data_IF_676567596901
#
_entry.id   IF_676567596901
#
_cell.length_a   1.000
_cell.length_b   1.000
_cell.length_c   1.000
_cell.angle_alpha   90.00
_cell.angle_beta   90.00
_cell.angle_gamma   90.00
#
_symmetry.space_group_name_H-M   'P 1'
#
loop_
_entity.id
_entity.type
_entity.pdbx_description
1 polymer ?
#
# COMPACT_ATOMS: atom_id res chain seq x y z
N UNK A 1 -57.50 -31.30 16.70
CA UNK A 1 -57.43 -29.69 16.89
C UNK A 1 -55.76 -29.28 16.72
N UNK A 2 -55.39 -28.11 16.69
CA UNK A 2 -53.77 -28.25 15.81
C UNK A 2 -53.03 -28.27 16.84
N UNK A 3 -51.87 -28.82 17.02
CA UNK A 3 -50.46 -28.44 17.76
C UNK A 3 -49.83 -26.90 17.29
N UNK A 4 -50.10 -26.06 18.16
CA UNK A 4 -49.44 -24.56 18.37
C UNK A 4 -47.96 -24.91 19.22
N UNK A 5 -47.04 -25.64 17.85
CA UNK A 5 -45.43 -25.57 18.55
C UNK A 5 -44.97 -23.58 18.58
N UNK A 6 -45.09 -22.80 19.85
CA UNK A 6 -44.51 -21.68 20.20
C UNK A 6 -43.13 -21.78 20.10
N UNK A 7 -42.27 -22.00 19.18
CA UNK A 7 -40.57 -21.67 19.41
C UNK A 7 -40.61 -20.44 20.08
N UNK A 8 -39.75 -20.24 21.45
CA UNK A 8 -39.14 -18.63 21.80
C UNK A 8 -38.70 -17.70 21.02
N UNK A 9 -38.87 -16.66 20.76
CA UNK A 9 -38.84 -15.72 19.91
C UNK A 9 -36.95 -15.47 20.44
N UNK A 10 -36.74 -15.87 21.47
CA UNK A 10 -35.26 -15.66 21.93
C UNK A 10 -34.18 -16.61 20.95
N UNK A 11 -34.70 -17.52 20.51
CA UNK A 11 -33.88 -18.53 20.01
C UNK A 11 -33.23 -18.02 18.77
N UNK A 12 -34.06 -17.41 18.17
CA UNK A 12 -34.15 -16.95 16.97
C UNK A 12 -33.34 -15.62 16.79
N UNK A 13 -33.06 -15.01 17.93
CA UNK A 13 -32.47 -13.67 17.95
C UNK A 13 -31.32 -14.04 17.78
N UNK A 14 -30.68 -15.06 19.21
CA UNK A 14 -29.27 -15.54 19.31
C UNK A 14 -28.92 -16.53 18.02
N UNK A 15 -29.72 -16.60 17.22
CA UNK A 15 -28.83 -17.07 16.00
C UNK A 15 -28.68 -16.19 14.89
N UNK A 16 -29.41 -14.90 15.40
CA UNK A 16 -29.48 -13.54 13.66
C UNK A 16 -27.99 -13.12 14.67
N UNK A 17 -27.66 -13.37 16.00
CA UNK A 17 -26.28 -12.39 16.72
C UNK A 17 -25.13 -13.10 16.34
N UNK A 18 -25.45 -14.51 16.37
CA UNK A 18 -23.68 -15.35 15.87
C UNK A 18 -23.83 -15.19 14.09
N UNK A 19 -25.00 -14.85 13.37
CA UNK A 19 -24.20 -14.69 12.05
C UNK A 19 -23.87 -13.39 11.81
N UNK A 20 -23.50 -12.41 12.43
CA UNK A 20 -22.73 -11.41 12.10
C UNK A 20 -21.02 -11.22 13.23
N UNK A 21 -20.41 -12.76 13.61
CA UNK A 21 -19.50 -12.84 13.41
C UNK A 21 -18.83 -13.81 12.54
N UNK A 22 -19.12 -13.58 11.14
CA UNK A 22 -18.40 -14.15 10.24
C UNK A 22 -17.51 -12.96 9.74
N UNK A 23 -16.41 -12.55 9.37
CA UNK A 23 -15.68 -12.25 8.27
C UNK A 23 -15.37 -10.59 7.60
N UNK A 24 -14.33 -10.35 8.89
CA UNK A 24 -13.65 -8.91 7.81
C UNK A 24 -12.09 -9.58 8.73
N UNK A 25 -11.58 -10.81 7.91
CA UNK A 25 -10.54 -10.73 6.53
C UNK A 25 -9.28 -10.85 6.44
N UNK A 26 -8.68 -11.03 7.73
CA UNK A 26 -6.91 -11.39 6.92
C UNK A 26 -6.96 -12.19 6.10
N UNK A 27 -7.04 -11.26 4.77
CA UNK A 27 -6.99 -12.26 3.37
C UNK A 27 -6.30 -11.33 3.14
N UNK A 28 -5.05 -11.81 2.10
CA UNK A 28 -4.32 -11.61 0.91
C UNK A 28 -5.27 -11.07 -0.26
N UNK A 29 -6.04 -10.11 0.43
CA UNK A 29 -6.64 -9.41 -0.44
C UNK A 29 -5.91 -8.99 -1.86
N UNK A 30 -6.25 -9.57 -3.19
CA UNK A 30 -4.84 -9.11 -3.87
C UNK A 30 -5.44 -7.55 -4.40
N UNK A 31 -4.69 -6.98 -4.46
CA UNK A 31 -4.46 -5.00 -4.55
C UNK A 31 -5.19 -4.72 -5.21
N UNK A 32 -6.46 -4.03 -5.11
CA UNK A 32 -7.55 -3.27 -5.83
C UNK A 32 -6.53 -2.77 -7.31
N UNK A 33 -7.25 -2.91 -8.25
CA UNK A 33 -7.07 -3.01 -9.44
C UNK A 33 -7.49 -1.17 -10.33
N UNK A 34 -6.65 -0.20 -10.38
CA UNK A 34 -7.03 0.61 -11.48
C UNK A 34 -7.07 0.28 -12.81
N UNK A 35 -8.81 0.47 -12.66
CA UNK A 35 -8.68 0.36 -14.51
C UNK A 35 -8.62 0.99 -15.12
N UNK A 36 -8.23 2.39 -14.52
CA UNK A 36 -7.71 3.69 -15.81
C UNK A 36 -6.86 4.84 -14.63
N UNK A 37 -6.05 5.79 -14.85
CA UNK A 37 -5.81 6.68 -14.69
C UNK A 37 -6.10 8.22 -14.49
N UNK A 38 -7.87 8.51 -14.91
CA UNK A 38 -8.24 9.23 -14.94
C UNK A 38 -8.36 9.99 -13.72
N UNK A 39 -8.37 11.32 -13.44
CA UNK A 39 -8.56 12.01 -12.19
C UNK A 39 -9.96 11.89 -11.78
N UNK A 40 -10.94 11.47 -12.73
CA UNK A 40 -12.40 11.03 -12.51
C UNK A 40 -12.26 9.75 -11.53
N UNK A 41 -11.68 9.22 -11.69
CA UNK A 41 -11.70 7.75 -11.09
C UNK A 41 -12.10 7.30 -9.56
N UNK A 42 -12.57 7.07 -8.95
CA UNK A 42 -12.70 6.74 -7.55
C UNK A 42 -11.25 6.37 -6.56
N UNK A 43 -10.87 5.66 -7.33
CA UNK A 43 -9.67 4.84 -7.06
C UNK A 43 -8.39 5.57 -6.80
N UNK A 44 -8.44 6.25 -8.20
CA UNK A 44 -7.07 7.71 -8.46
C UNK A 44 -7.44 8.26 -7.37
N UNK A 45 -9.05 8.90 -7.07
CA UNK A 45 -8.65 10.22 -5.96
C UNK A 45 -8.32 9.53 -4.76
N UNK A 46 -8.72 8.46 -4.40
CA UNK A 46 -8.77 7.52 -2.99
C UNK A 46 -6.86 7.67 -2.82
N UNK A 47 -6.49 6.99 -3.95
CA UNK A 47 -4.76 7.04 -3.94
C UNK A 47 -4.06 8.29 -3.71
N UNK A 48 -4.61 9.55 -4.35
CA UNK A 48 -4.00 10.80 -4.41
C UNK A 48 -4.23 11.51 -2.79
N UNK A 49 -5.36 11.13 -2.36
CA UNK A 49 -5.88 11.37 -1.23
C UNK A 49 -4.95 11.17 0.23
N UNK A 50 -4.91 9.97 -0.16
CA UNK A 50 -4.20 9.01 0.98
C UNK A 50 -2.38 9.05 0.59
N UNK A 51 -2.39 9.52 -0.47
CA UNK A 51 -0.72 9.75 -0.73
C UNK A 51 -0.44 11.34 0.11
N UNK A 52 -1.48 12.31 -0.59
CA UNK A 52 -1.21 13.88 0.14
C UNK A 52 -1.43 14.01 1.91
N UNK A 53 -1.73 13.07 2.39
CA UNK A 53 -2.30 12.77 3.55
C UNK A 53 -1.16 12.26 4.26
N UNK A 54 -0.40 11.07 3.64
CA UNK A 54 0.67 10.36 4.54
C UNK A 54 2.24 11.53 4.02
N UNK A 55 2.00 12.01 2.84
CA UNK A 55 3.44 13.42 2.73
C UNK A 55 3.17 14.37 3.56
N UNK A 56 1.70 14.90 4.19
CA UNK A 56 2.06 15.39 5.40
C UNK A 56 2.61 15.17 6.56
N UNK A 57 2.18 14.24 6.94
CA UNK A 57 2.68 13.51 8.16
C UNK A 57 3.89 12.95 8.08
N UNK A 58 4.57 13.10 7.21
CA UNK A 58 6.22 12.73 7.22
C UNK A 58 6.66 13.71 7.60
N UNK A 59 6.52 14.81 7.27
CA UNK A 59 6.80 16.44 7.24
C UNK A 59 6.34 17.21 8.77
N UNK A 60 5.33 16.73 8.99
CA UNK A 60 4.47 17.89 10.60
C UNK A 60 4.54 16.67 11.54
N UNK A 61 5.40 16.52 12.26
CA UNK A 61 5.92 15.99 13.71
C UNK A 61 4.81 14.48 13.43
N UNK A 62 5.58 13.36 13.67
CA UNK A 62 5.50 11.83 13.67
C UNK A 62 4.73 11.55 14.59
N UNK A 63 4.44 12.28 15.74
CA UNK A 63 3.89 11.45 17.13
C UNK A 63 1.78 11.49 16.71
N UNK A 64 1.32 12.27 16.14
CA UNK A 64 0.07 12.53 16.38
C UNK A 64 -0.99 11.86 15.21
N UNK A 65 -0.96 11.32 14.18
CA UNK A 65 -1.80 11.00 13.38
C UNK A 65 -1.21 9.45 13.08
N UNK A 66 -2.24 8.66 12.90
CA UNK A 66 -2.52 7.45 12.37
C UNK A 66 -2.27 7.35 11.21
N UNK A 67 -0.98 6.84 10.64
CA UNK A 67 -0.74 6.43 8.84
C UNK A 67 -1.56 5.21 8.43
N UNK A 68 -2.28 5.69 7.25
CA UNK A 68 -2.91 4.43 6.47
C UNK A 68 -2.16 3.37 6.42
N UNK A 69 -2.53 2.41 6.57
CA UNK A 69 -1.70 0.53 6.62
C UNK A 69 -1.52 1.30 5.01
N UNK A 70 -0.01 0.38 4.73
CA UNK A 70 0.68 0.23 3.51
C UNK A 70 -0.74 -0.60 2.76
N UNK A 71 -1.02 0.00 1.49
CA UNK A 71 -1.64 -0.75 0.68
C UNK A 71 -1.42 -0.56 -0.73
N UNK A 72 -1.58 -1.74 -1.63
CA UNK A 72 -1.06 -1.57 -2.75
C UNK A 72 -2.50 -1.40 -3.78
N UNK A 73 -2.17 -0.78 -5.19
CA UNK A 73 -2.97 -1.09 -6.25
C UNK A 73 -2.05 -1.54 -6.81
N UNK A 74 -3.12 -2.56 -8.35
CA UNK A 74 -2.67 -2.96 -9.71
C UNK A 74 -2.80 -1.99 -10.74
N UNK A 75 -1.72 -1.78 -11.39
CA UNK A 75 -2.19 -0.79 -12.84
C UNK A 75 -1.24 -1.77 -13.89
N UNK A 76 -2.48 -2.10 -14.60
CA UNK A 76 -1.96 -2.77 -16.62
C UNK A 76 -1.17 -1.53 -17.39
N UNK A 77 0.17 -1.29 -17.63
CA UNK A 77 0.15 -0.38 -18.06
C UNK A 77 -0.24 -0.49 -19.55
N UNK A 78 -0.62 0.28 -20.10
CA UNK A 78 -1.71 0.94 -21.73
C UNK A 78 -0.61 1.52 -22.93
N UNK A 79 -0.88 1.03 -23.34
CA UNK A 79 -0.17 1.58 -24.83
C UNK A 79 0.33 2.91 -25.20
N UNK A 80 -0.21 4.24 -24.91
CA UNK A 80 -0.29 4.96 -24.31
C UNK A 80 0.43 5.79 -23.19
N UNK A 81 0.91 4.82 -22.00
CA UNK A 81 1.57 4.78 -21.34
C UNK A 81 2.90 5.50 -21.47
N UNK A 82 3.49 6.11 -20.10
CA UNK A 82 4.85 6.40 -20.40
C UNK A 82 4.70 6.20 -18.44
N UNK A 83 5.91 6.33 -18.18
CA UNK A 83 6.36 6.44 -16.41
C UNK A 83 5.93 7.67 -15.98
N UNK A 84 6.43 8.57 -16.53
CA UNK A 84 6.41 10.09 -16.17
C UNK A 84 4.63 10.45 -15.86
N UNK A 85 4.04 9.86 -17.19
CA UNK A 85 2.58 9.93 -16.93
C UNK A 85 1.60 9.22 -15.64
N UNK A 86 2.26 8.08 -15.58
CA UNK A 86 1.54 7.08 -14.36
C UNK A 86 1.84 7.83 -13.37
N UNK A 87 3.01 8.41 -13.09
CA UNK A 87 3.68 9.09 -11.96
C UNK A 87 2.53 9.81 -11.36
N UNK A 88 2.68 11.21 -12.36
CA UNK A 88 1.94 12.52 -12.59
C UNK A 88 0.39 11.96 -12.29
N UNK A 89 -0.09 11.26 -12.46
CA UNK A 89 -1.63 11.03 -12.67
C UNK A 89 -1.65 9.90 -10.92
N UNK A 90 -1.32 9.08 -10.61
CA UNK A 90 -0.99 9.07 -9.27
C UNK A 90 -0.37 9.58 -8.10
N UNK A 91 0.32 10.74 -8.71
CA UNK A 91 1.21 11.10 -7.58
C UNK A 91 2.17 10.85 -6.66
N UNK A 92 2.41 10.04 -7.75
CA UNK A 92 3.98 9.32 -6.84
C UNK A 92 4.96 9.87 -7.41
N UNK A 93 6.51 9.52 -6.97
CA UNK A 93 8.15 9.57 -7.26
C UNK A 93 8.33 8.41 -7.88
N UNK A 94 9.81 8.99 -8.95
CA UNK A 94 10.59 7.96 -9.53
C UNK A 94 11.41 7.01 -8.88
N UNK A 95 11.59 7.47 -7.72
CA UNK A 95 11.52 6.12 -6.45
C UNK A 95 11.39 5.18 -6.23
N UNK A 96 9.76 5.45 -5.40
CA UNK A 96 8.46 4.80 -5.33
C UNK A 96 8.12 3.63 -6.01
N UNK A 97 8.38 4.38 -7.59
CA UNK A 97 7.63 2.96 -8.26
C UNK A 97 8.70 2.71 -8.69
N UNK A 98 9.72 2.92 -9.20
CA UNK A 98 11.02 2.36 -9.44
C UNK A 98 11.57 1.29 -8.06
N UNK A 99 11.41 1.67 -7.09
CA UNK A 99 11.66 0.94 -6.07
C UNK A 99 10.63 -0.33 -5.44
N UNK A 100 9.36 0.14 -6.04
CA UNK A 100 8.34 -1.13 -5.12
C UNK A 100 8.49 -1.60 -6.35
N UNK A 101 8.59 -1.61 -7.82
CA UNK A 101 8.70 -2.44 -9.01
C UNK A 101 9.54 -2.94 -9.60
N UNK A 102 11.19 -3.01 -9.13
CA UNK A 102 12.05 -3.71 -8.92
C UNK A 102 12.74 -2.94 -10.66
N UNK A 103 12.00 -1.82 -10.89
CA UNK A 103 13.10 -0.94 -12.09
C UNK A 103 14.15 -0.68 -12.25
N UNK A 104 15.10 -0.71 -13.12
CA UNK A 104 16.19 -0.63 -13.25
C UNK A 104 16.19 0.90 -14.25
N UNK A 105 15.47 1.49 -14.68
CA UNK A 105 15.16 2.39 -15.45
C UNK A 105 13.78 2.55 -15.59
N UNK A 106 13.35 4.25 -15.30
CA UNK A 106 11.76 4.74 -15.48
C UNK A 106 11.18 4.06 -17.22
N UNK A 107 12.31 3.94 -18.18
CA UNK A 107 11.97 3.35 -19.44
C UNK A 107 11.96 1.52 -19.40
N UNK A 108 12.05 1.18 -18.50
CA UNK A 108 11.79 -0.36 -18.52
C UNK A 108 10.56 -0.88 -18.65
N UNK A 109 9.27 0.46 -18.66
CA UNK A 109 7.94 0.05 -18.79
C UNK A 109 7.47 -0.02 -19.61
N UNK A 110 6.14 -1.19 -20.18
CA UNK A 110 5.71 -1.54 -21.87
C UNK A 110 4.25 -2.09 -21.44
N UNK A 111 4.07 -1.94 -22.00
CA UNK A 111 2.35 -1.86 -22.23
C UNK A 111 2.25 -3.64 -21.96
N UNK A 112 0.76 -3.68 -21.17
CA UNK A 112 1.10 -4.91 -20.23
C UNK A 112 1.64 -5.49 -19.23
N UNK A 113 2.87 -4.80 -18.77
CA UNK A 113 3.46 -4.99 -17.58
C UNK A 113 1.99 -4.57 -16.32
N UNK A 114 2.12 -4.98 -15.28
CA UNK A 114 1.69 -5.01 -14.17
C UNK A 114 2.56 -4.42 -12.87
N UNK A 115 1.95 -2.76 -12.94
CA UNK A 115 2.70 -2.42 -11.80
C UNK A 115 2.35 -2.33 -10.69
N UNK A 116 2.33 -2.05 -9.05
CA UNK A 116 2.18 -2.11 -7.83
C UNK A 116 2.46 -0.85 -7.60
N UNK A 117 1.40 -0.18 -7.36
CA UNK A 117 1.25 1.25 -6.68
C UNK A 117 1.13 1.20 -5.18
N UNK A 118 1.96 1.56 -4.38
CA UNK A 118 1.07 2.18 -2.97
C UNK A 118 0.43 3.07 -2.50
N UNK A 119 -0.31 3.13 -1.73
CA UNK A 119 -0.99 4.39 -1.29
C UNK A 119 -0.14 5.50 -0.42
N UNK A 120 0.93 5.47 -0.53
CA UNK A 120 1.90 6.54 -0.05
C UNK A 120 3.27 6.31 -1.16
N UNK A 121 4.27 7.43 -0.36
CA UNK A 121 5.55 7.39 -1.04
C UNK A 121 6.62 6.70 -0.22
N UNK A 122 8.08 5.73 -0.69
CA UNK A 122 8.72 5.17 0.13
C UNK A 122 9.42 4.22 -0.71
N UNK A 123 10.37 4.14 -0.09
CA UNK A 123 11.31 2.74 -0.64
C UNK A 123 11.14 1.52 0.40
N UNK A 124 11.60 0.29 -1.16
CA UNK A 124 12.24 -0.59 -0.23
C UNK A 124 13.73 -0.52 0.86
N UNK A 125 13.63 -0.83 1.55
CA UNK A 125 15.28 -1.37 2.10
C UNK A 125 16.03 -2.88 1.30
N UNK A 126 17.04 -2.29 0.58
CA UNK A 126 17.33 -3.76 0.32
C UNK A 126 18.02 -4.81 0.74
N UNK A 127 18.63 -4.13 1.84
CA UNK A 127 19.52 -4.75 3.15
C UNK A 127 18.86 -5.84 4.07
N UNK A 128 17.66 -5.71 4.23
CA UNK A 128 16.85 -6.31 5.53
C UNK A 128 15.93 -7.22 4.84
N UNK A 129 15.89 -8.76 4.84
CA UNK A 129 14.82 -9.61 4.49
C UNK A 129 14.08 -10.09 5.31
N UNK A 130 14.29 -10.34 6.81
CA UNK A 130 14.34 -10.98 7.79
C UNK A 130 12.72 -10.03 8.47
N UNK A 131 11.54 -10.64 8.57
CA UNK A 131 10.77 -9.81 9.48
C UNK A 131 10.76 -9.96 11.14
N UNK A 132 11.96 -8.73 11.83
CA UNK A 132 12.41 -9.20 13.36
C UNK A 132 11.92 -7.77 13.74
N UNK A 133 11.93 -7.49 15.00
CA UNK A 133 11.49 -6.41 15.81
C UNK A 133 12.99 -5.77 15.59
N UNK A 134 14.24 -6.73 15.96
CA UNK A 134 15.65 -6.27 16.32
C UNK A 134 15.60 -5.34 14.79
N UNK A 135 15.37 -5.97 13.66
CA UNK A 135 15.47 -5.47 12.04
C UNK A 135 14.60 -3.71 12.32
N UNK A 136 13.48 -3.93 12.61
CA UNK A 136 12.27 -2.72 12.44
C UNK A 136 13.05 -1.90 13.36
N UNK A 137 13.37 -2.03 14.27
CA UNK A 137 14.28 -1.07 15.62
C UNK A 137 15.55 -0.42 14.93
N UNK A 138 16.28 -1.52 14.07
CA UNK A 138 17.49 -0.99 13.54
C UNK A 138 17.17 0.18 12.57
N UNK A 139 16.16 -0.04 11.46
CA UNK A 139 15.73 0.51 10.38
C UNK A 139 14.98 2.02 10.93
N UNK A 140 14.53 1.85 11.87
CA UNK A 140 13.51 3.21 13.11
C UNK A 140 14.89 3.92 13.31
N UNK A 141 16.28 3.38 13.19
CA UNK A 141 17.16 4.63 13.90
C UNK A 141 17.95 4.63 12.39
N UNK A 142 17.96 3.90 11.20
CA UNK A 142 18.68 4.24 9.80
C UNK A 142 18.04 5.46 9.26
N UNK A 143 16.61 5.40 9.43
CA UNK A 143 15.79 6.42 8.66
C UNK A 143 15.09 7.16 8.91
N UNK A 144 15.17 7.14 10.70
CA UNK A 144 15.18 8.24 12.19
C UNK A 144 13.41 8.22 11.49
N UNK A 145 13.10 7.38 11.74
CA UNK A 145 11.50 6.92 11.46
C UNK A 145 10.94 6.21 12.72
N UNK A 146 9.43 6.19 13.38
CA UNK A 146 8.94 6.10 14.29
C UNK A 146 9.26 4.13 13.69
N UNK A 147 8.81 3.36 14.49
CA UNK A 147 9.07 1.97 14.16
C UNK A 147 7.58 1.67 13.65
N UNK A 148 6.50 2.36 14.11
CA UNK A 148 5.02 1.96 13.80
C UNK A 148 4.75 2.06 12.37
N UNK A 149 5.84 3.31 11.55
CA UNK A 149 5.49 3.87 10.36
C UNK A 149 6.33 2.46 9.36
N UNK A 150 7.11 1.98 9.83
CA UNK A 150 7.96 0.78 8.69
C UNK A 150 7.25 -0.75 8.46
N UNK A 151 6.84 -0.88 7.49
CA UNK A 151 5.89 -2.15 7.09
C UNK A 151 6.86 -2.96 6.92
N UNK A 152 6.77 -4.08 7.22
CA UNK A 152 7.24 -5.62 6.59
C UNK A 152 6.27 -5.53 5.42
N UNK A 153 6.81 -6.03 4.19
CA UNK A 153 5.79 -6.45 3.13
C UNK A 153 6.09 -8.06 3.04
N UNK A 154 5.40 -8.85 3.06
CA UNK A 154 5.30 -10.42 2.87
C UNK A 154 5.39 -10.74 1.38
N UNK A 155 4.96 -10.17 0.77
CA UNK A 155 5.12 -10.96 -0.66
C UNK A 155 6.42 -10.43 -1.09
N UNK A 156 7.01 -9.75 -0.80
CA UNK A 156 8.26 -9.24 -0.91
C UNK A 156 9.32 -9.58 -0.20
N UNK A 157 9.01 -10.07 1.06
CA UNK A 157 10.24 -10.07 2.02
C UNK A 157 11.11 -8.52 2.04
N UNK A 158 11.08 -7.44 2.38
CA UNK A 158 11.40 -6.05 2.48
C UNK A 158 10.53 -5.57 3.40
N UNK A 159 11.35 -4.41 3.84
CA UNK A 159 10.90 -3.33 4.44
C UNK A 159 10.72 -2.58 4.04
N UNK A 160 9.26 -1.81 3.37
CA UNK A 160 8.62 -0.32 3.02
C UNK A 160 8.65 0.81 4.14
N UNK A 161 9.83 1.65 3.75
CA UNK A 161 10.62 3.21 4.52
C UNK A 161 9.32 4.20 3.61
N UNK A 162 8.40 4.24 4.20
CA UNK A 162 7.62 5.67 3.80
C UNK A 162 8.11 6.58 4.05
N UNK A 163 7.94 7.90 3.11
CA UNK A 163 8.51 9.19 2.76
C UNK A 163 10.13 9.41 2.70
N UNK A 164 10.72 8.07 2.36
CA UNK A 164 11.84 8.03 2.24
C UNK A 164 12.42 7.75 0.45
N UNK A 165 13.49 8.48 -0.04
CA UNK A 165 13.65 8.21 -1.72
C UNK A 165 14.82 7.13 -1.02
N UNK A 166 15.36 6.81 -3.11
CA UNK A 166 16.13 5.96 -2.88
C UNK A 166 17.71 6.43 -2.26
N UNK A 167 18.75 5.63 -1.96
CA UNK A 167 19.94 6.21 -1.93
C UNK A 167 20.55 6.64 -3.11
N UNK A 168 21.71 7.48 -2.48
CA UNK A 168 22.52 8.35 -3.54
C UNK A 168 22.70 7.56 -4.50
N UNK A 169 23.33 6.68 -4.11
CA UNK A 169 24.46 5.25 -5.02
C UNK A 169 23.40 4.82 -6.10
N UNK A 170 22.28 4.27 -5.94
CA UNK A 170 20.85 3.52 -6.65
C UNK A 170 20.25 4.74 -7.32
N UNK A 171 20.10 5.94 -6.51
CA UNK A 171 19.87 6.84 -7.60
C UNK A 171 20.20 7.06 -8.99
N UNK A 172 21.89 7.37 -8.82
CA UNK A 172 23.07 7.81 -9.93
C UNK A 172 22.70 6.52 -11.45
N UNK A 173 22.37 5.60 -11.10
CA UNK A 173 21.90 4.15 -12.09
C UNK A 173 20.73 4.81 -13.03
N UNK A 174 19.89 5.58 -12.35
CA UNK A 174 18.75 6.28 -12.63
C UNK A 174 19.05 7.29 -14.11
N UNK A 175 19.78 8.14 -13.51
CA UNK A 175 20.24 9.53 -14.02
C UNK A 175 21.32 9.66 -15.40
N UNK A 176 22.04 8.45 -15.29
CA UNK A 176 22.99 8.03 -16.59
C UNK A 176 22.50 7.67 -17.59
#
# INVERSE_FOLDING_TARGET
MKPSLKYPIEIVLFLFTVLFFNSRINSSQKPELLKNLDYNNQSVKRLREDIKNNLKVSISNLERSELTSLEFYRYVVKKEDNFFKIMARTGMDIDTISSVNSLASPYDIYPGMELLIPNMRGVYDSDERENSFLIRKKLSKKYKLAEKFISFDEDKKLWFIPGKGLPKEERSFFTE
#
